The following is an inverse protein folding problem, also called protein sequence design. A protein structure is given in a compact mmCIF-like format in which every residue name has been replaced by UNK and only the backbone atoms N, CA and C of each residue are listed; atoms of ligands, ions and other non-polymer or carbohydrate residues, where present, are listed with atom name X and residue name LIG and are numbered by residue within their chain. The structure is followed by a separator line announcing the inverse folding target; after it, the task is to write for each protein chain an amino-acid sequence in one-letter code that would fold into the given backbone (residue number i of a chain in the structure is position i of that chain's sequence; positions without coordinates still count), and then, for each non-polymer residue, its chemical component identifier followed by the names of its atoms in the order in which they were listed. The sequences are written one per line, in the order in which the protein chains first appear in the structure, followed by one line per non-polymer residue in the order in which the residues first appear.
data_IF_030939369233
#
_entry.id   IF_030939369233
#
_cell.length_a   1.000
_cell.length_b   1.000
_cell.length_c   1.000
_cell.angle_alpha   90.00
_cell.angle_beta   90.00
_cell.angle_gamma   90.00
#
_symmetry.space_group_name_H-M   'P 1'
#
loop_
_entity.id
_entity.type
_entity.pdbx_description
1 polymer ?
#
# COMPACT_ATOMS: atom_id res chain seq x y z
N UNK A 1 -27.23 -4.58 31.50
CA UNK A 1 -26.55 -3.63 30.07
C UNK A 1 -25.85 -4.61 29.49
N UNK A 2 -25.87 -5.35 28.42
CA UNK A 2 -25.24 -5.96 28.27
C UNK A 2 -24.26 -5.34 26.45
N UNK A 3 -22.63 -4.94 26.59
CA UNK A 3 -22.39 -4.71 26.19
C UNK A 3 -22.19 -5.84 24.43
N UNK A 4 -22.48 -5.28 23.66
CA UNK A 4 -22.41 -6.24 22.32
C UNK A 4 -20.73 -5.97 22.12
N UNK A 5 -20.22 -7.29 22.11
CA UNK A 5 -18.67 -7.94 21.97
C UNK A 5 -19.03 -8.12 20.47
N UNK A 6 -19.00 -7.21 19.08
CA UNK A 6 -18.48 -6.81 18.61
C UNK A 6 -17.06 -7.39 18.19
N UNK A 7 -17.04 -8.90 17.95
CA UNK A 7 -15.80 -9.35 17.72
C UNK A 7 -15.41 -9.32 16.08
N UNK A 8 -15.10 -7.95 15.84
CA UNK A 8 -14.58 -7.75 14.36
C UNK A 8 -13.70 -8.66 13.90
N UNK A 9 -13.55 -9.46 12.84
CA UNK A 9 -12.58 -10.63 12.09
C UNK A 9 -11.44 -8.89 12.06
N UNK A 10 -10.06 -9.80 12.44
CA UNK A 10 -8.84 -9.60 12.43
C UNK A 10 -8.32 -8.43 11.58
N UNK A 11 -9.34 -8.44 9.93
CA UNK A 11 -8.98 -7.74 8.63
C UNK A 11 -10.26 -6.64 9.08
N UNK A 12 -10.49 -6.03 10.36
CA UNK A 12 -11.64 -4.88 10.72
C UNK A 12 -10.86 -4.55 12.13
N UNK A 13 -9.34 -4.53 12.51
CA UNK A 13 -9.41 -4.06 13.60
C UNK A 13 -8.93 -2.36 13.02
N UNK A 14 -9.55 -1.79 14.15
CA UNK A 14 -9.03 0.02 13.89
C UNK A 14 -8.53 0.47 14.70
N UNK A 15 -7.49 1.36 14.66
CA UNK A 15 -6.45 1.62 15.55
C UNK A 15 -6.71 3.37 15.63
N UNK A 16 -6.51 3.60 16.70
CA UNK A 16 -6.39 5.30 17.25
C UNK A 16 -5.16 5.57 16.43
N UNK A 17 -4.87 7.16 16.05
CA UNK A 17 -4.17 8.28 15.57
C UNK A 17 -3.00 7.79 16.97
N UNK A 18 -2.91 8.07 17.63
CA UNK A 18 -2.32 7.37 18.91
C UNK A 18 -1.30 6.27 18.91
N UNK A 19 -1.89 5.18 18.41
CA UNK A 19 -1.51 3.70 18.30
C UNK A 19 -0.71 3.78 17.04
N UNK A 20 -1.37 4.27 15.71
CA UNK A 20 -0.59 4.50 14.75
C UNK A 20 0.96 5.01 14.83
N UNK A 21 0.45 6.34 15.39
CA UNK A 21 1.74 6.66 15.63
C UNK A 21 3.05 6.50 16.27
N UNK A 22 2.28 5.88 17.39
CA UNK A 22 3.51 4.78 18.37
C UNK A 22 4.03 3.63 17.37
N UNK A 23 3.23 2.67 16.36
CA UNK A 23 3.55 1.70 15.13
C UNK A 23 4.55 2.40 14.41
N UNK A 24 4.44 3.42 13.83
CA UNK A 24 5.26 3.99 12.99
C UNK A 24 5.99 4.61 12.92
N UNK A 25 6.46 4.82 14.28
CA UNK A 25 7.36 5.10 15.01
C UNK A 25 7.56 7.04 14.33
N UNK A 26 6.16 7.82 14.00
CA UNK A 26 6.14 8.66 13.71
C UNK A 26 5.25 9.60 14.37
N UNK A 27 5.65 10.95 14.78
CA UNK A 27 4.84 11.59 15.14
C UNK A 27 3.19 12.41 14.23
N UNK A 28 2.23 11.87 15.94
CA UNK A 28 1.23 12.39 15.18
C UNK A 28 0.62 13.85 14.37
N UNK A 29 1.44 14.66 14.20
CA UNK A 29 1.20 15.84 13.52
C UNK A 29 1.66 15.11 11.73
N UNK A 30 2.82 14.36 11.67
CA UNK A 30 3.39 13.81 10.75
C UNK A 30 1.91 13.29 9.89
N UNK A 31 1.29 12.39 10.65
CA UNK A 31 0.08 11.63 9.82
C UNK A 31 -0.91 12.54 10.09
N UNK A 32 -0.80 13.66 10.75
CA UNK A 32 -2.01 14.66 10.38
C UNK A 32 -1.95 15.66 8.94
N UNK A 33 -0.57 15.84 8.59
CA UNK A 33 -0.10 16.33 7.31
C UNK A 33 -0.18 15.49 6.25
N UNK A 34 0.19 14.07 6.42
CA UNK A 34 -0.15 12.93 5.55
C UNK A 34 -1.43 12.58 5.15
N UNK A 35 -2.29 12.93 6.42
CA UNK A 35 -4.18 12.71 5.88
C UNK A 35 -4.30 14.10 4.56
N UNK A 36 -3.61 15.15 4.67
CA UNK A 36 -4.17 16.28 4.03
C UNK A 36 -3.37 16.23 2.65
N UNK A 37 -2.70 14.60 2.58
CA UNK A 37 -2.04 15.05 1.11
C UNK A 37 -1.93 14.07 -0.18
N UNK A 38 -3.20 13.16 0.37
CA UNK A 38 -3.80 11.87 -0.71
C UNK A 38 -2.81 11.17 -1.09
N UNK A 39 -1.43 11.09 -0.62
CA UNK A 39 -0.50 10.39 -2.00
C UNK A 39 0.16 9.10 -1.02
N UNK A 40 -0.39 9.14 0.31
CA UNK A 40 0.32 8.17 0.80
C UNK A 40 -0.44 6.30 1.21
N UNK A 41 -1.46 6.79 0.71
CA UNK A 41 -2.01 5.01 0.61
C UNK A 41 -2.83 4.61 1.97
N UNK A 42 -2.22 5.52 3.02
CA UNK A 42 -3.31 5.20 4.50
C UNK A 42 -4.24 5.17 4.52
N UNK A 43 -5.73 4.68 4.26
CA UNK A 43 -6.65 4.89 4.18
C UNK A 43 -7.31 5.15 5.66
N UNK A 44 -8.14 5.70 6.17
CA UNK A 44 -8.68 6.21 7.25
C UNK A 44 -10.25 6.49 7.36
N UNK A 45 -11.22 6.12 8.28
CA UNK A 45 -12.64 6.38 8.22
C UNK A 45 -12.81 6.89 9.47
N UNK A 46 -13.93 8.02 9.58
CA UNK A 46 -14.48 8.77 10.71
C UNK A 46 -15.33 7.78 11.42
N UNK A 47 -14.89 7.75 12.46
CA UNK A 47 -16.14 6.80 13.87
C UNK A 47 -16.17 7.77 14.86
N UNK A 48 -17.58 7.56 14.58
CA UNK A 48 -18.07 8.56 16.54
C UNK A 48 -17.10 9.89 16.74
N UNK A 49 -16.66 10.76 15.44
CA UNK A 49 -15.84 11.90 15.80
C UNK A 49 -14.70 11.52 15.41
N UNK A 50 -13.91 10.53 15.51
CA UNK A 50 -12.74 9.92 16.15
C UNK A 50 -12.10 9.55 14.56
N UNK A 51 -10.82 10.01 14.59
CA UNK A 51 -9.97 9.07 12.81
C UNK A 51 -9.61 7.57 13.06
N UNK A 52 -9.90 6.94 12.50
CA UNK A 52 -9.54 5.21 13.04
C UNK A 52 -8.78 4.87 11.69
N UNK A 53 -7.88 4.05 11.74
CA UNK A 53 -6.96 3.15 10.28
C UNK A 53 -7.48 2.11 10.64
N UNK A 54 -7.56 1.18 9.24
CA UNK A 54 -7.31 -0.13 9.39
C UNK A 54 -6.38 -0.57 9.50
N UNK A 55 -5.89 -1.64 10.56
CA UNK A 55 -4.73 -2.19 10.95
C UNK A 55 -3.91 -2.43 9.42
N UNK A 56 -4.80 -3.08 8.55
CA UNK A 56 -4.14 -4.02 7.77
C UNK A 56 -3.49 -3.06 6.38
N UNK A 57 -3.75 -1.57 6.60
CA UNK A 57 -3.81 -0.64 6.19
C UNK A 57 -2.20 -0.26 6.64
N UNK A 58 -2.42 0.18 7.86
CA UNK A 58 -1.58 0.45 8.38
C UNK A 58 0.11 -0.58 8.66
N UNK A 59 -0.17 -1.45 8.53
CA UNK A 59 0.83 -2.88 8.35
C UNK A 59 1.36 -2.39 6.71
N UNK A 60 0.51 -2.86 6.02
CA UNK A 60 0.86 -2.85 4.39
C UNK A 60 1.62 -0.84 4.02
N UNK A 61 1.09 -0.23 4.90
CA UNK A 61 1.95 1.47 4.90
C UNK A 61 3.45 0.95 5.46
N UNK A 62 3.94 0.16 6.98
CA UNK A 62 4.97 0.32 7.52
C UNK A 62 5.70 -0.96 6.20
N UNK A 63 5.46 -1.70 6.12
CA UNK A 63 6.09 -2.45 4.84
C UNK A 63 6.59 -1.95 3.90
N UNK A 64 6.23 -0.88 3.10
CA UNK A 64 6.31 -0.25 2.31
C UNK A 64 7.13 0.72 2.85
N UNK A 65 7.16 1.37 3.76
CA UNK A 65 8.43 2.76 4.47
C UNK A 65 9.08 2.02 4.86
N UNK A 66 9.37 0.47 5.68
CA UNK A 66 10.73 -0.16 6.09
C UNK A 66 11.19 -0.66 4.80
N UNK A 67 10.83 -0.66 3.64
CA UNK A 67 11.19 -1.55 2.36
C UNK A 67 12.67 -0.82 1.96
N UNK A 68 13.62 -1.04 1.82
CA UNK A 68 15.11 -0.44 1.73
C UNK A 68 14.96 -0.61 0.20
N UNK A 69 14.60 -1.45 -0.76
CA UNK A 69 14.80 -1.84 -1.91
C UNK A 69 13.38 -1.70 -2.29
N UNK A 70 13.67 0.07 -2.72
CA UNK A 70 12.89 0.50 -3.91
C UNK A 70 13.65 0.42 -5.77
N UNK A 71 13.65 -0.59 -6.29
CA UNK A 71 13.77 -0.73 -7.85
C UNK A 71 13.27 0.07 -8.64
N UNK A 72 14.45 0.26 -9.58
CA UNK A 72 14.16 1.24 -10.40
C UNK A 72 13.32 0.27 -11.69
N UNK A 73 12.43 1.09 -12.70
CA UNK A 73 11.53 0.48 -13.77
C UNK A 73 12.86 -0.95 -15.12
N UNK A 74 14.21 -0.56 -14.66
CA UNK A 74 14.39 -1.49 -15.53
C UNK A 74 14.73 -2.98 -14.37
N UNK A 75 15.10 -2.94 -13.05
CA UNK A 75 15.27 -3.89 -12.50
C UNK A 75 13.82 -4.69 -12.27
N UNK A 76 13.09 -3.81 -11.71
CA UNK A 76 11.35 -4.47 -12.08
C UNK A 76 11.19 -5.27 -13.27
N UNK A 77 11.60 -4.93 -14.49
CA UNK A 77 11.24 -5.46 -15.45
C UNK A 77 11.95 -6.47 -15.49
N UNK A 78 12.99 -6.96 -15.04
CA UNK A 78 14.32 -7.57 -15.38
C UNK A 78 13.96 -8.88 -13.73
N UNK A 79 13.13 -8.78 -12.74
CA UNK A 79 12.33 -9.09 -12.15
C UNK A 79 10.97 -9.80 -12.94
N UNK A 80 10.43 -9.07 -12.95
CA UNK A 80 9.39 -9.63 -13.41
C UNK A 80 9.92 -10.56 -15.03
N UNK A 81 10.65 -10.71 -15.41
CA UNK A 81 11.05 -11.09 -16.60
C UNK A 81 10.45 -10.93 -17.55
N UNK A 82 10.27 -9.21 -17.79
CA UNK A 82 9.33 -9.16 -19.24
C UNK A 82 10.62 -7.61 -19.65
N UNK A 83 10.24 -7.54 -20.93
CA UNK A 83 10.79 -6.08 -21.62
C UNK A 83 10.25 -5.06 -21.18
N UNK A 84 11.77 -3.92 -20.62
CA UNK A 84 11.03 -2.75 -20.09
C UNK A 84 10.02 -1.64 -20.49
N UNK A 85 10.10 -1.87 -22.19
CA UNK A 85 8.85 -1.53 -22.98
C UNK A 85 7.62 -1.89 -22.75
N UNK A 86 7.65 -3.15 -22.17
CA UNK A 86 6.22 -3.88 -21.84
C UNK A 86 6.18 -3.35 -20.72
N UNK A 87 6.49 -3.51 -19.50
CA UNK A 87 6.14 -2.90 -18.23
C UNK A 87 6.18 -1.31 -18.66
N UNK A 88 6.94 -0.69 -19.31
CA UNK A 88 6.32 1.04 -19.49
C UNK A 88 4.91 1.10 -20.36
N UNK A 89 4.31 0.25 -20.56
CA UNK A 89 3.08 0.35 -21.85
C UNK A 89 2.29 -0.32 -20.28
N UNK A 90 2.46 -1.02 -19.39
CA UNK A 90 1.74 -1.68 -18.42
C UNK A 90 1.49 -0.34 -17.65
N UNK A 91 2.56 0.17 -17.21
CA UNK A 91 2.32 1.67 -16.51
C UNK A 91 1.42 2.56 -16.89
N UNK A 92 1.55 2.54 -18.16
CA UNK A 92 0.63 3.84 -18.82
C UNK A 92 -0.69 3.07 -18.65
N UNK A 93 -0.93 2.03 -19.16
CA UNK A 93 -2.66 1.16 -19.20
C UNK A 93 -2.90 0.56 -17.68
N UNK A 94 -2.38 1.10 -16.25
CA UNK A 94 -2.86 0.62 -15.27
C UNK A 94 -2.75 -0.83 -14.75
N UNK A 95 -2.15 -1.11 -15.40
CA UNK A 95 -1.91 -2.66 -15.57
C UNK A 95 -0.80 -3.44 -14.93
N UNK A 96 0.55 -2.26 -14.12
CA UNK A 96 1.66 -3.08 -13.42
C UNK A 96 1.09 -3.20 -11.77
N UNK A 97 2.73 -3.06 -11.61
CA UNK A 97 2.27 -3.12 -10.45
C UNK A 97 2.46 -2.03 -9.74
N UNK A 98 1.90 -1.65 -8.07
CA UNK A 98 1.80 -0.02 -7.51
C UNK A 98 3.01 0.10 -7.56
N UNK A 99 3.62 1.31 -7.73
CA UNK A 99 4.47 2.24 -7.87
C UNK A 99 4.78 3.48 -7.03
N UNK A 100 5.49 3.89 -7.25
CA UNK A 100 6.07 5.61 -6.70
C UNK A 100 6.87 5.82 -7.36
N UNK A 101 6.27 7.48 -7.42
CA UNK A 101 7.04 8.49 -7.97
C UNK A 101 7.99 9.07 -7.06
N UNK A 102 9.10 9.24 -7.12
CA UNK A 102 10.31 9.98 -6.41
C UNK A 102 10.91 10.85 -7.25
N UNK A 103 10.18 12.15 -6.18
CA UNK A 103 10.68 13.83 -7.00
C UNK A 103 9.90 13.93 -7.87
N UNK A 104 10.64 15.06 -8.34
CA UNK A 104 9.69 16.18 -9.16
C UNK A 104 9.68 16.08 -10.57
N UNK A 105 10.48 14.86 -11.26
CA UNK A 105 10.97 14.15 -13.08
C UNK A 105 9.61 12.62 -12.70
N UNK A 106 8.96 12.79 -13.78
CA UNK A 106 7.94 12.03 -14.07
C UNK A 106 8.39 10.83 -14.85
N UNK A 107 10.03 10.87 -14.57
CA UNK A 107 10.74 9.57 -15.15
C UNK A 107 11.46 8.51 -13.80
N UNK A 108 11.23 9.13 -12.47
CA UNK A 108 12.53 8.37 -11.66
C UNK A 108 10.71 7.73 -10.58
N UNK A 109 10.67 6.79 -11.51
CA UNK A 109 9.53 5.85 -11.07
C UNK A 109 10.29 4.30 -10.12
N UNK A 110 9.82 3.61 -8.88
CA UNK A 110 10.20 3.54 -7.99
C UNK A 110 8.96 1.95 -7.28
N UNK A 111 9.59 1.40 -7.76
CA UNK A 111 8.48 0.02 -7.41
C UNK A 111 9.59 -0.77 -6.21
N UNK A 112 7.80 -0.91 -5.28
CA UNK A 112 8.67 -1.28 -3.96
C UNK A 112 8.49 -2.94 -3.94
N UNK A 113 9.55 -3.68 -4.09
CA UNK A 113 9.51 -5.12 -3.72
C UNK A 113 8.18 -6.20 -3.34
N UNK A 114 7.68 -5.79 -2.25
CA UNK A 114 6.50 -6.23 -1.78
C UNK A 114 5.21 -5.85 -3.10
N UNK A 115 5.25 -4.79 -3.37
CA UNK A 115 4.16 -4.42 -4.36
C UNK A 115 4.55 -5.36 -5.21
N UNK A 116 5.56 -5.53 -6.39
CA UNK A 116 5.84 -6.66 -7.52
C UNK A 116 5.10 -7.70 -6.48
N UNK A 117 5.48 -8.34 -5.98
CA UNK A 117 4.95 -9.69 -5.07
C UNK A 117 3.49 -9.64 -5.05
N UNK A 118 3.24 -8.89 -4.47
CA UNK A 118 1.74 -8.54 -4.07
C UNK A 118 0.84 -8.46 -5.94
N UNK A 119 1.25 -7.69 -6.72
CA UNK A 119 0.79 -7.47 -8.01
C UNK A 119 1.41 -9.41 -8.55
N UNK A 120 2.20 -10.07 -8.60
CA UNK A 120 2.42 -11.33 -9.23
C UNK A 120 0.75 -12.47 -8.62
N UNK A 121 1.10 -12.39 -7.55
CA UNK A 121 -0.19 -12.88 -6.58
C UNK A 121 -1.13 -12.87 -7.11
N UNK A 122 -1.57 -11.39 -7.48
CA UNK A 122 -2.89 -11.07 -7.65
C UNK A 122 -3.12 -11.59 -9.33
N UNK A 123 -2.34 -11.76 -10.01
CA UNK A 123 -2.08 -12.18 -11.47
C UNK A 123 -2.23 -13.53 -11.48
N UNK A 124 -1.45 -14.28 -10.69
CA UNK A 124 -2.09 -15.92 -10.71
C UNK A 124 -3.35 -16.28 -9.73
N UNK A 125 -3.90 -15.80 -9.17
CA UNK A 125 -5.34 -15.39 -8.89
C UNK A 125 -6.51 -15.54 -10.01
N UNK A 126 -6.41 -14.23 -10.61
CA UNK A 126 -7.21 -14.08 -11.71
C UNK A 126 -7.32 -14.73 -13.04
N UNK A 127 -6.14 -15.63 -12.76
CA UNK A 127 -6.01 -16.42 -14.09
C UNK A 127 -6.73 -17.70 -13.60
N UNK A 128 -7.05 -18.15 -12.27
CA UNK A 128 -7.01 -19.74 -11.93
C UNK A 128 -8.67 -19.18 -11.40
N UNK A 129 -9.85 -18.63 -12.15
CA UNK A 129 -10.86 -17.75 -11.84
C UNK A 129 -11.63 -18.03 -13.54
N UNK A 130 -10.77 -18.64 -14.27
CA UNK A 130 -11.74 -18.49 -15.71
C UNK A 130 -11.40 -20.28 -16.19
N UNK A 131 -11.17 -20.81 -15.09
CA UNK A 131 -11.32 -22.55 -15.17
C UNK A 131 -11.96 -23.81 -14.55
N UNK A 132 -13.73 -23.64 -14.29
CA UNK A 132 -14.45 -24.42 -13.86
C UNK A 132 -15.16 -24.09 -14.85
#
# INVERSE_FOLDING_TARGET
MLEPKFTLPDSLIFLTEEKVSELLTIPTKTLQSMRKSDCNGLAFIHFHGCVRYRLSDVNAFQERWNDPLQCTEPETADILNVALNTLKHWRIAGKAPRHTRAGRNADNIRYHLHDIEAWVNEQSRLTTKDGV
#
